data_IF_834568728861
#
_entry.id   IF_834568728861
#
_cell.length_a   1.000
_cell.length_b   1.000
_cell.length_c   1.000
_cell.angle_alpha   90.00
_cell.angle_beta   90.00
_cell.angle_gamma   90.00
#
_symmetry.space_group_name_H-M   'P 1'
#
loop_
_entity.id
_entity.type
_entity.pdbx_description
1 polymer ?
#
# COMPACT_ATOMS: atom_id res chain seq x y z
N UNK A 1 15.16 44.64 20.65
CA UNK A 1 14.81 44.69 19.30
C UNK A 1 14.99 43.32 18.36
N UNK A 2 14.62 42.38 18.67
CA UNK A 2 13.12 42.00 18.04
C UNK A 2 13.30 41.64 16.34
N UNK A 3 13.60 40.46 16.52
CA UNK A 3 13.47 39.68 15.32
C UNK A 3 12.15 39.47 15.44
N UNK A 4 11.01 39.80 14.02
CA UNK A 4 9.57 39.76 13.68
C UNK A 4 9.80 38.15 12.58
N UNK A 5 9.38 37.11 13.79
CA UNK A 5 9.28 35.78 12.94
C UNK A 5 8.03 36.19 12.76
N UNK A 6 7.00 36.55 11.56
CA UNK A 6 6.11 36.15 11.05
C UNK A 6 5.43 34.60 11.16
N UNK A 7 4.86 34.60 12.23
CA UNK A 7 4.39 33.33 12.56
C UNK A 7 3.16 33.42 11.98
N UNK A 8 2.62 33.51 10.99
CA UNK A 8 1.21 33.23 10.19
C UNK A 8 1.10 32.66 8.93
N UNK A 9 0.73 31.18 9.27
CA UNK A 9 -0.09 30.51 8.06
C UNK A 9 1.04 30.36 6.78
N UNK A 10 1.97 29.40 6.79
CA UNK A 10 2.22 28.18 5.90
C UNK A 10 2.09 27.19 6.79
N UNK A 11 0.44 27.09 6.65
CA UNK A 11 -0.51 25.75 6.80
C UNK A 11 -0.56 25.08 5.35
N UNK A 12 0.67 23.86 5.12
CA UNK A 12 0.42 23.26 3.76
C UNK A 12 -0.98 22.97 3.50
N UNK A 13 -1.37 23.38 2.13
CA UNK A 13 -2.41 23.36 1.86
C UNK A 13 -3.36 21.80 1.85
N UNK A 14 -2.08 20.84 2.40
CA UNK A 14 -2.88 19.15 2.54
C UNK A 14 -2.93 19.02 4.35
N UNK A 15 -2.88 19.85 4.79
CA UNK A 15 -3.34 19.63 6.58
C UNK A 15 -4.56 19.10 6.53
N UNK A 16 -5.40 20.22 6.01
CA UNK A 16 -6.79 19.79 5.87
C UNK A 16 -7.13 18.40 5.19
N UNK A 17 -7.24 16.83 5.46
CA UNK A 17 -7.78 15.95 5.48
C UNK A 17 -9.18 15.92 5.28
N UNK A 18 -9.79 16.58 4.68
CA UNK A 18 -11.32 16.73 4.66
C UNK A 18 -12.06 15.46 4.80
N UNK A 19 -13.02 15.54 5.77
CA UNK A 19 -13.66 14.68 6.16
C UNK A 19 -14.43 13.32 4.86
N UNK A 20 -14.47 13.92 4.28
CA UNK A 20 -15.04 12.72 2.47
C UNK A 20 -13.67 12.16 2.26
N UNK A 21 -12.77 12.28 2.11
CA UNK A 21 -11.04 11.89 1.96
C UNK A 21 -11.28 10.60 2.80
N UNK A 22 -11.11 10.91 3.85
CA UNK A 22 -11.14 10.11 5.28
C UNK A 22 -12.20 8.90 4.80
N UNK A 23 -13.74 9.31 4.64
CA UNK A 23 -14.56 8.46 4.31
C UNK A 23 -14.69 7.47 3.32
N UNK A 24 -13.47 7.95 2.04
CA UNK A 24 -13.38 7.21 0.83
C UNK A 24 -12.25 6.17 1.21
N UNK A 25 -10.90 6.75 2.14
CA UNK A 25 -9.85 5.53 2.32
C UNK A 25 -10.30 4.46 3.49
N UNK A 26 -11.64 4.88 4.01
CA UNK A 26 -12.22 3.62 5.06
C UNK A 26 -12.96 2.95 4.15
N UNK A 27 -13.64 2.86 3.06
CA UNK A 27 -14.49 2.24 2.19
C UNK A 27 -13.52 1.44 1.61
N UNK A 28 -12.03 2.33 1.15
CA UNK A 28 -11.15 1.08 0.26
C UNK A 28 -10.34 0.62 1.07
N UNK A 29 -10.27 1.08 2.61
CA UNK A 29 -9.65 -0.45 3.57
C UNK A 29 -10.92 -1.56 3.88
N UNK A 30 -11.73 -1.03 3.90
CA UNK A 30 -13.15 -2.46 3.87
C UNK A 30 -12.81 -3.18 2.74
N UNK A 31 -12.86 -2.82 1.66
CA UNK A 31 -12.63 -3.34 0.23
C UNK A 31 -11.30 -4.86 0.51
N UNK A 32 -10.27 -3.37 0.84
CA UNK A 32 -9.17 -4.56 0.82
C UNK A 32 -8.99 -5.66 2.13
N UNK A 33 -10.07 -5.38 2.44
CA UNK A 33 -10.05 -6.47 4.39
C UNK A 33 -10.87 -7.71 3.27
N UNK A 34 -12.10 -7.21 2.32
CA UNK A 34 -12.52 -8.34 1.81
C UNK A 34 -12.03 -9.16 0.68
N UNK A 35 -10.87 -8.06 0.06
CA UNK A 35 -10.18 -9.10 -0.95
C UNK A 35 -9.18 -9.53 -0.27
N UNK A 36 -8.43 -9.86 1.07
CA UNK A 36 -7.89 -10.45 1.88
C UNK A 36 -8.88 -11.91 2.43
N UNK A 37 -9.83 -11.29 2.82
CA UNK A 37 -10.69 -12.55 3.06
C UNK A 37 -11.17 -13.60 2.14
N UNK A 38 -11.02 -13.33 0.53
CA UNK A 38 -10.88 -14.53 -0.39
C UNK A 38 -9.75 -15.07 -0.45
N UNK A 39 -8.50 -14.89 -0.06
CA UNK A 39 -7.32 -15.79 0.10
C UNK A 39 -7.49 -16.33 1.19
N UNK A 40 -8.23 -16.14 2.11
CA UNK A 40 -8.19 -17.34 3.43
C UNK A 40 -7.15 -16.30 4.39
N UNK A 41 -7.01 -15.55 4.49
CA UNK A 41 -6.48 -14.05 5.63
C UNK A 41 -7.57 -13.67 6.28
N UNK A 42 -7.47 -13.73 7.52
CA UNK A 42 -8.78 -12.86 8.60
C UNK A 42 -8.26 -11.76 8.47
N UNK A 43 -8.95 -10.78 9.22
CA UNK A 43 -9.16 -9.33 9.12
C UNK A 43 -7.54 -8.98 9.79
N UNK A 44 -7.01 -9.47 10.84
CA UNK A 44 -6.39 -9.83 12.05
C UNK A 44 -4.87 -10.01 11.27
N UNK A 45 -4.48 -10.76 10.20
CA UNK A 45 -3.17 -11.41 9.78
C UNK A 45 -3.66 -10.32 8.67
N UNK A 46 -4.72 -9.66 8.14
CA UNK A 46 -4.19 -8.87 6.80
C UNK A 46 -3.92 -7.75 7.42
N UNK A 47 -3.90 -7.15 9.22
CA UNK A 47 -3.83 -6.01 9.66
C UNK A 47 -2.28 -6.11 9.79
N UNK A 48 -1.84 -6.97 10.43
CA UNK A 48 -0.59 -7.84 11.04
C UNK A 48 0.43 -7.90 9.70
N UNK A 49 0.58 -8.31 8.58
CA UNK A 49 1.26 -8.44 7.17
C UNK A 49 0.87 -6.96 6.51
N UNK A 50 -0.35 -6.34 6.51
CA UNK A 50 -0.27 -5.67 4.71
C UNK A 50 -1.06 -4.08 5.43
N UNK A 51 -0.79 -4.05 6.78
CA UNK A 51 -1.11 -2.44 7.72
C UNK A 51 -0.07 -1.90 8.26
N UNK A 52 0.34 -0.75 8.44
CA UNK A 52 0.48 -0.04 9.65
C UNK A 52 0.01 0.86 10.10
N UNK A 53 0.09 1.15 11.20
CA UNK A 53 -0.35 2.77 11.60
C UNK A 53 -0.14 4.35 11.12
N UNK A 54 -1.64 4.64 10.91
CA UNK A 54 -1.21 5.95 10.44
C UNK A 54 -0.71 6.93 11.11
N UNK A 55 0.48 7.86 10.67
CA UNK A 55 1.05 8.80 11.41
C UNK A 55 0.23 9.67 12.65
N UNK A 56 -0.95 9.71 11.99
CA UNK A 56 -2.10 10.44 13.27
C UNK A 56 -2.70 9.25 14.40
N UNK A 57 -2.62 8.19 14.00
CA UNK A 57 -2.76 7.10 14.97
C UNK A 57 -4.37 6.93 14.58
N UNK A 58 -4.94 7.53 13.94
CA UNK A 58 -6.33 6.83 13.61
C UNK A 58 -7.22 5.75 13.36
N UNK A 59 -6.70 5.27 12.10
CA UNK A 59 -6.17 4.69 10.67
C UNK A 59 -5.20 3.66 10.44
N UNK A 60 -5.49 2.46 10.20
CA UNK A 60 -4.48 1.53 9.50
C UNK A 60 -4.44 1.90 8.09
N UNK A 61 -2.95 1.85 7.69
CA UNK A 61 -3.02 2.19 6.15
C UNK A 61 -2.20 0.96 5.73
N UNK A 62 -2.88 0.93 4.71
CA UNK A 62 -2.10 -0.30 3.49
C UNK A 62 -0.69 -0.01 3.12
N UNK A 63 0.04 -1.08 3.58
CA UNK A 63 1.43 -1.33 3.49
C UNK A 63 2.07 -2.50 2.74
N UNK A 64 2.53 -1.63 1.24
CA UNK A 64 2.78 -2.57 0.44
C UNK A 64 4.08 -3.11 0.29
N UNK A 65 4.88 -2.96 1.54
CA UNK A 65 6.20 -3.35 1.40
C UNK A 65 7.22 -4.46 2.55
N UNK A 66 7.96 -4.73 2.46
CA UNK A 66 8.26 -5.93 3.44
C UNK A 66 8.47 -5.58 4.66
N UNK A 67 8.13 -5.95 5.88
CA UNK A 67 7.72 -5.32 7.33
C UNK A 67 9.24 -5.23 8.20
N UNK A 68 10.38 -5.66 7.21
CA UNK A 68 11.65 -4.96 7.88
C UNK A 68 12.00 -4.08 7.34
N UNK A 69 11.13 -3.12 6.03
CA UNK A 69 10.86 -1.72 6.00
C UNK A 69 10.08 -0.69 6.39
N UNK A 70 9.43 -1.33 7.74
CA UNK A 70 8.54 -0.50 8.23
C UNK A 70 8.99 0.70 9.08
N UNK A 71 10.22 0.27 9.74
CA UNK A 71 10.72 1.58 10.85
C UNK A 71 11.18 2.79 9.98
N UNK A 72 11.62 2.42 8.82
CA UNK A 72 12.17 3.51 7.34
C UNK A 72 10.91 4.13 7.16
N UNK A 73 9.75 3.65 6.84
CA UNK A 73 7.88 3.84 6.26
C UNK A 73 7.53 4.73 7.69
N UNK A 74 7.64 4.15 8.80
CA UNK A 74 7.38 5.20 9.75
C UNK A 74 7.90 6.49 9.96
N UNK A 75 9.07 6.17 9.67
CA UNK A 75 10.30 7.85 9.65
C UNK A 75 9.80 8.44 8.61
N UNK A 76 9.09 8.10 7.55
CA UNK A 76 8.43 8.58 5.73
C UNK A 76 6.85 9.49 6.48
N UNK A 77 6.56 9.40 7.77
CA UNK A 77 4.99 9.38 7.96
C UNK A 77 3.91 8.65 7.11
N UNK A 78 4.49 7.22 6.54
CA UNK A 78 4.00 6.70 5.58
C UNK A 78 1.98 6.84 5.60
N UNK A 79 1.41 7.69 4.89
CA UNK A 79 0.28 7.53 5.15
C UNK A 79 -0.64 6.68 3.80
N UNK A 80 -2.13 7.33 3.59
CA UNK A 80 -3.09 6.76 2.60
C UNK A 80 -2.36 8.18 1.25
N UNK A 81 -1.98 9.29 1.42
CA UNK A 81 -1.32 10.09 0.34
C UNK A 81 -0.51 9.51 -0.33
N UNK A 82 0.60 9.16 0.76
CA UNK A 82 1.91 8.62 0.25
C UNK A 82 1.26 7.91 -1.04
N UNK A 83 0.34 6.73 -0.43
CA UNK A 83 -0.04 5.52 -0.81
C UNK A 83 -0.29 5.62 -2.71
N UNK A 84 -1.44 6.81 -2.38
CA UNK A 84 -2.07 7.00 -3.64
C UNK A 84 -1.10 7.92 -4.42
N UNK A 85 0.09 8.31 -4.31
CA UNK A 85 0.79 9.14 -5.14
C UNK A 85 1.28 8.03 -5.75
N UNK A 86 2.05 7.37 -5.10
CA UNK A 86 3.20 5.79 -5.63
C UNK A 86 2.38 4.85 -6.56
N UNK A 87 0.66 4.81 -6.25
CA UNK A 87 -0.26 4.11 -6.75
C UNK A 87 -0.49 4.69 -8.70
N UNK A 88 -0.41 6.46 -8.14
CA UNK A 88 -0.64 6.90 -9.30
C UNK A 88 0.38 6.80 -9.90
N UNK A 89 1.78 7.04 -10.12
CA UNK A 89 3.27 6.80 -10.19
C UNK A 89 2.74 5.20 -11.14
N UNK A 90 2.70 4.06 -10.69
CA UNK A 90 2.31 3.27 -11.14
C UNK A 90 1.94 2.92 -12.40
N UNK A 91 0.73 3.80 -12.20
CA UNK A 91 -0.14 3.46 -13.13
C UNK A 91 0.21 4.39 -14.52
N UNK A 92 0.97 5.26 -14.31
CA UNK A 92 1.58 6.47 -14.99
C UNK A 92 2.70 5.43 -16.06
N UNK A 93 3.49 4.39 -14.87
CA UNK A 93 4.64 4.23 -15.79
C UNK A 93 3.99 2.67 -16.75
N UNK A 94 2.78 1.94 -15.89
CA UNK A 94 2.02 1.47 -16.58
C UNK A 94 1.53 1.57 -17.93
N UNK A 95 1.12 2.47 -18.08
CA UNK A 95 0.58 3.45 -19.33
C UNK A 95 1.68 3.82 -20.23
N UNK A 96 2.26 4.44 -20.01
CA UNK A 96 3.16 5.15 -20.53
C UNK A 96 4.82 4.22 -21.13
N UNK A 97 5.20 3.03 -19.96
CA UNK A 97 6.48 3.09 -20.42
C UNK A 97 6.37 1.10 -20.88
N UNK A 98 5.55 0.72 -20.30
CA UNK A 98 5.54 -0.67 -19.90
C UNK A 98 4.68 -0.99 -21.55
N UNK A 99 5.16 -2.18 -21.91
CA UNK A 99 4.40 -2.65 -23.22
C UNK A 99 3.38 -1.80 -24.28
N UNK A 100 3.88 -0.65 -24.96
CA UNK A 100 3.34 0.65 -25.34
C UNK A 100 2.14 0.02 -25.88
N UNK A 101 2.54 -0.61 -26.87
CA UNK A 101 1.95 -1.20 -27.98
C UNK A 101 0.63 -2.15 -27.81
N UNK A 102 0.99 -3.06 -26.43
CA UNK A 102 -0.11 -3.95 -25.27
C UNK A 102 -0.88 -2.72 -25.21
N UNK A 103 -1.00 -1.95 -24.64
CA UNK A 103 -1.72 -0.56 -23.94
C UNK A 103 -2.76 0.52 -25.39
N UNK A 104 -1.93 0.23 -26.09
CA UNK A 104 -2.65 0.54 -27.38
C UNK A 104 -4.06 -0.08 -27.84
N UNK A 105 -4.01 -1.41 -27.94
CA UNK A 105 -4.94 -1.89 -28.38
C UNK A 105 -5.55 -3.07 -27.40
N UNK A 106 -5.03 -2.81 -26.25
CA UNK A 106 -5.81 -4.23 -25.08
C UNK A 106 -6.05 -3.13 -23.74
N UNK A 107 -5.83 -1.86 -23.29
CA UNK A 107 -5.97 -0.39 -22.18
C UNK A 107 -7.42 -0.96 -21.77
N UNK A 108 -7.20 -1.62 -20.21
CA UNK A 108 -8.16 -1.62 -19.47
C UNK A 108 -8.90 -0.54 -19.37
N UNK A 109 -10.29 -0.65 -19.58
CA UNK A 109 -10.85 0.44 -19.55
C UNK A 109 -11.53 0.90 -17.53
N UNK A 110 -11.80 2.24 -17.57
CA UNK A 110 -11.91 2.44 -15.93
C UNK A 110 -10.36 2.03 -14.91
N UNK A 111 -8.77 2.15 -15.25
CA UNK A 111 -8.06 2.03 -14.86
C UNK A 111 -7.85 3.45 -13.63
N UNK A 112 -8.13 3.13 -12.64
CA UNK A 112 -7.64 4.73 -11.60
C UNK A 112 -6.55 3.76 -10.56
N UNK A 113 -5.85 5.29 -10.19
CA UNK A 113 -4.81 4.76 -9.06
C UNK A 113 -5.20 3.81 -7.81
N UNK A 114 -6.81 3.89 -7.16
CA UNK A 114 -7.30 2.90 -6.62
C UNK A 114 -7.46 1.54 -6.51
N UNK A 115 -7.65 1.11 -8.62
CA UNK A 115 -7.81 -0.08 -8.70
C UNK A 115 -6.32 -0.72 -8.87
N UNK A 116 -4.91 -0.15 -8.73
CA UNK A 116 -3.65 -0.04 -8.58
C UNK A 116 -3.54 -0.95 -7.28
N UNK A 117 -4.06 -0.05 -6.28
CA UNK A 117 -3.95 -0.40 -4.68
C UNK A 117 -4.24 -1.51 -5.01
N UNK A 118 -5.86 -2.01 -5.46
CA UNK A 118 -6.41 -3.02 -4.84
C UNK A 118 -5.50 -4.76 -5.78
N UNK A 119 -5.03 -3.99 -7.04
CA UNK A 119 -4.01 -5.13 -7.45
C UNK A 119 -3.17 -5.51 -6.60
N UNK A 120 -2.29 -5.00 -6.29
CA UNK A 120 -1.39 -4.50 -5.45
C UNK A 120 -1.74 -5.84 -4.11
N UNK A 121 -2.90 -5.15 -3.56
CA UNK A 121 -3.41 -6.02 -2.71
C UNK A 121 -3.87 -7.51 -2.82
N UNK A 122 -3.90 -7.65 -4.10
CA UNK A 122 -4.81 -9.27 -4.55
C UNK A 122 -3.13 -9.98 -4.58
N UNK A 123 -2.20 -9.29 -5.36
CA UNK A 123 -0.78 -9.66 -5.55
C UNK A 123 -0.36 -10.33 -4.10
N UNK A 124 -0.27 -9.55 -3.19
CA UNK A 124 0.38 -9.84 -1.54
C UNK A 124 -0.64 -10.87 -1.15
N UNK A 125 -1.81 -10.32 -0.79
CA UNK A 125 -2.45 -11.77 -0.39
C UNK A 125 -2.02 -13.33 -1.18
N UNK A 126 -2.27 -13.16 -2.34
CA UNK A 126 -1.75 -14.51 -3.25
C UNK A 126 -0.35 -15.22 -2.65
N UNK A 127 0.36 -13.77 -2.50
CA UNK A 127 2.49 -14.27 -1.72
C UNK A 127 2.01 -14.91 -0.62
N UNK A 128 0.81 -14.41 0.07
CA UNK A 128 0.74 -14.55 2.09
C UNK A 128 0.32 -16.23 1.62
N UNK A 129 -0.89 -16.22 0.73
CA UNK A 129 -1.43 -17.17 0.90
C UNK A 129 -0.51 -18.70 0.41
N UNK A 130 0.01 -18.19 -0.75
CA UNK A 130 1.42 -19.33 -0.86
C UNK A 130 2.39 -19.53 -0.01
N UNK A 131 3.20 -19.02 0.32
CA UNK A 131 3.49 -19.05 1.91
C UNK A 131 3.09 -19.93 2.65
N UNK A 132 1.74 -19.66 3.32
CA UNK A 132 1.30 -20.41 4.39
C UNK A 132 1.27 -21.78 3.98
N UNK A 133 0.38 -22.03 2.26
CA UNK A 133 0.46 -23.57 1.53
C UNK A 133 1.53 -24.19 1.75
N UNK A 134 3.01 -23.31 1.68
CA UNK A 134 3.92 -24.05 1.21
C UNK A 134 4.66 -24.29 2.74
N UNK A 135 4.22 -23.94 4.08
CA UNK A 135 4.63 -23.62 5.32
C UNK A 135 3.78 -24.51 6.05
N UNK A 136 3.18 -25.31 6.32
CA UNK A 136 1.62 -25.30 7.09
C UNK A 136 2.07 -25.99 8.57
N UNK A 137 1.47 -24.66 9.20
CA UNK A 137 2.07 -24.33 10.77
C UNK A 137 2.75 -23.22 11.38
N UNK A 138 3.92 -22.90 10.15
CA UNK A 138 4.40 -21.77 10.71
C UNK A 138 3.79 -20.15 11.07
N UNK A 139 4.09 -20.16 12.18
CA UNK A 139 3.92 -18.70 12.85
C UNK A 139 3.75 -17.49 11.92
N UNK A 140 3.02 -16.72 12.40
CA UNK A 140 2.99 -15.32 11.64
C UNK A 140 4.00 -14.60 11.52
N UNK A 141 4.94 -14.98 12.05
CA UNK A 141 6.43 -14.30 12.30
C UNK A 141 7.34 -14.93 10.90
N UNK A 142 7.28 -16.16 10.83
CA UNK A 142 7.81 -16.88 10.03
C UNK A 142 7.37 -16.49 8.69
N UNK A 143 6.16 -16.26 8.36
CA UNK A 143 5.07 -16.16 7.46
C UNK A 143 5.81 -14.63 6.86
N UNK A 144 5.72 -13.40 8.23
CA UNK A 144 5.92 -12.20 7.63
C UNK A 144 7.96 -11.97 7.28
N UNK A 145 8.65 -12.22 7.83
CA UNK A 145 10.16 -12.05 7.58
C UNK A 145 10.67 -13.37 6.58
N UNK A 146 10.35 -14.16 5.70
CA UNK A 146 10.90 -14.81 4.16
C UNK A 146 11.58 -13.67 3.51
N UNK A 147 12.54 -14.31 3.31
CA UNK A 147 13.28 -13.22 1.90
C UNK A 147 12.80 -13.07 0.79
N UNK A 148 11.13 -13.84 0.42
CA UNK A 148 10.98 -13.61 -0.31
C UNK A 148 9.64 -12.72 -1.14
N UNK A 149 9.22 -11.62 -0.02
CA UNK A 149 8.41 -10.50 0.06
C UNK A 149 8.80 -9.16 -1.04
N UNK A 150 9.59 -9.77 -1.86
CA UNK A 150 10.65 -8.50 -2.79
C UNK A 150 9.54 -8.18 -3.80
N UNK A 151 8.51 -6.69 -3.58
CA UNK A 151 7.18 -6.32 -4.62
C UNK A 151 8.79 -5.19 -5.56
N UNK A 152 10.01 -5.21 -5.06
CA UNK A 152 10.88 -4.56 -6.14
C UNK A 152 12.21 -5.34 -5.31
N UNK A 153 12.61 -6.86 -7.43
CA UNK A 153 13.87 -7.08 -7.46
C UNK A 153 14.75 -8.31 -6.61
N UNK A 154 14.39 -9.41 -7.24
CA UNK A 154 15.20 -10.35 -7.44
C UNK A 154 14.68 -11.52 -8.22
N UNK A 155 14.93 -11.31 -9.64
CA UNK A 155 14.75 -12.57 -10.00
C UNK A 155 15.37 -13.49 -9.74
N UNK A 156 15.79 -14.44 -9.15
CA UNK A 156 16.76 -15.37 -8.59
C UNK A 156 16.92 -16.81 -9.45
N UNK A 157 16.89 -15.76 -11.12
CA UNK A 157 17.24 -17.03 -12.10
C UNK A 157 18.85 -17.49 -12.22
N UNK A 158 19.21 -18.92 -11.55
CA UNK A 158 19.87 -19.71 -11.57
C UNK A 158 20.43 -19.65 -13.44
#
# INVERSE_FOLDING_TARGET
MQFDLDRNSMLDPFDEIVDEERLAWNAVYGLLVRIATTYGMSEIEFAYYCTMPAPDGQSPVFYLFHILSRPRAQAFSWDWGILARLATRLLQTMTTSCNRNAEADFAEPGRTPTVVIYWICHFICDKIRSLKDAMPGADREVIAFPEFILILGRDSSS
#
